data_IF_922919920153
#
_entry.id   IF_922919920153
#
_cell.length_a   1.000
_cell.length_b   1.000
_cell.length_c   1.000
_cell.angle_alpha   90.00
_cell.angle_beta   90.00
_cell.angle_gamma   90.00
#
_symmetry.space_group_name_H-M   'P 1'
#
loop_
_entity.id
_entity.type
_entity.pdbx_description
1 polymer ?
#
# COMPACT_ATOMS: atom_id res chain seq x y z
N UNK A 1 2.21 13.00 15.99
CA UNK A 1 2.53 11.37 16.31
C UNK A 1 1.04 10.64 17.03
N UNK A 2 0.03 10.96 17.91
CA UNK A 2 -1.02 10.09 18.36
C UNK A 2 -2.62 10.60 16.56
N UNK A 3 -2.43 11.46 16.18
CA UNK A 3 -3.06 11.97 15.05
C UNK A 3 -2.65 10.46 13.52
N UNK A 4 -1.35 10.44 13.56
CA UNK A 4 -0.74 9.69 12.63
C UNK A 4 -1.15 8.02 12.98
N UNK A 5 -0.94 7.43 14.65
CA UNK A 5 -1.18 6.68 15.00
C UNK A 5 -3.09 6.32 15.18
N UNK A 6 -4.07 6.95 14.75
CA UNK A 6 -5.27 6.70 14.99
C UNK A 6 -5.64 7.29 13.09
N UNK A 7 -4.78 7.42 12.60
CA UNK A 7 -5.20 7.37 11.02
C UNK A 7 -4.55 6.32 10.17
N UNK A 8 -3.76 5.87 10.89
CA UNK A 8 -3.57 4.24 10.57
C UNK A 8 -3.88 3.07 11.02
N UNK A 9 -4.60 3.47 12.47
CA UNK A 9 -5.23 2.58 13.08
C UNK A 9 -6.92 2.21 11.99
N UNK A 10 -7.42 3.57 11.73
CA UNK A 10 -8.57 3.65 11.31
C UNK A 10 -8.41 3.34 9.80
N UNK A 11 -7.65 3.81 9.00
CA UNK A 11 -7.16 3.09 8.06
C UNK A 11 -6.92 2.23 7.93
N UNK A 12 -6.15 0.87 8.23
CA UNK A 12 -6.24 0.01 8.91
C UNK A 12 -7.44 -0.75 8.79
N UNK A 13 -8.29 -0.41 9.36
CA UNK A 13 -9.76 -1.09 9.87
C UNK A 13 -10.69 -0.53 8.57
N UNK A 14 -10.72 0.44 7.59
CA UNK A 14 -11.06 0.57 7.12
C UNK A 14 -10.79 -0.29 5.60
N UNK A 15 -9.30 -0.70 5.31
CA UNK A 15 -8.99 -1.80 4.54
C UNK A 15 -9.69 -3.10 4.97
N UNK A 16 -9.57 -3.49 6.27
CA UNK A 16 -9.78 -4.80 6.65
C UNK A 16 -11.25 -4.99 6.53
N UNK A 17 -11.94 -3.82 6.50
CA UNK A 17 -13.31 -3.84 6.16
C UNK A 17 -13.86 -3.86 4.48
N UNK A 18 -13.14 -3.38 3.72
CA UNK A 18 -13.85 -3.07 2.44
C UNK A 18 -12.57 -3.05 1.30
N UNK A 19 -11.32 -3.84 1.60
CA UNK A 19 -10.29 -4.01 0.91
C UNK A 19 -8.86 -2.87 0.25
N UNK A 20 -9.36 -1.31 0.97
CA UNK A 20 -9.21 -0.32 0.58
C UNK A 20 -9.02 0.79 1.51
N UNK A 21 -8.48 2.09 1.27
CA UNK A 21 -8.45 2.88 1.98
C UNK A 21 -7.40 3.42 3.19
N UNK A 22 -6.70 2.64 3.30
CA UNK A 22 -5.37 2.93 4.36
C UNK A 22 -4.71 4.03 4.13
N UNK A 23 -4.15 3.88 2.67
CA UNK A 23 -3.45 4.97 1.88
C UNK A 23 -4.09 6.71 2.03
N UNK A 24 -5.47 6.39 1.71
CA UNK A 24 -6.65 7.43 2.09
C UNK A 24 -6.58 8.20 3.34
N UNK A 25 -6.38 7.57 4.11
CA UNK A 25 -6.40 7.94 5.78
C UNK A 25 -5.37 7.98 6.06
N UNK A 26 -4.50 7.43 5.71
CA UNK A 26 -3.31 7.79 6.48
C UNK A 26 -2.57 8.98 6.09
N UNK A 27 -1.73 8.99 4.57
CA UNK A 27 -1.71 10.11 4.00
C UNK A 27 -1.39 11.05 3.96
N UNK A 28 -2.76 11.89 4.64
CA UNK A 28 -2.90 13.47 4.53
C UNK A 28 -2.45 13.33 6.39
N UNK A 29 -2.47 12.57 6.94
CA UNK A 29 -2.43 12.56 8.44
C UNK A 29 -0.52 12.54 8.28
N UNK A 30 0.40 11.81 7.68
CA UNK A 30 1.51 11.66 7.88
C UNK A 30 1.98 13.19 7.47
N UNK A 31 1.99 13.54 5.78
CA UNK A 31 2.16 15.04 5.42
C UNK A 31 2.18 15.88 6.09
N UNK A 32 0.78 16.00 6.91
CA UNK A 32 0.44 17.12 7.87
C UNK A 32 1.61 17.03 9.24
N UNK A 33 2.09 16.02 9.65
CA UNK A 33 3.10 15.75 10.40
C UNK A 33 4.41 15.60 10.40
N UNK A 34 5.21 15.33 9.42
CA UNK A 34 6.58 15.13 8.88
C UNK A 34 6.76 15.15 7.94
N UNK A 35 7.92 15.19 7.29
CA UNK A 35 8.45 15.89 6.20
C UNK A 35 7.95 14.97 4.94
N UNK A 36 8.16 15.40 4.03
CA UNK A 36 7.28 14.69 2.56
C UNK A 36 7.91 13.47 2.28
N UNK A 37 9.20 13.31 2.64
CA UNK A 37 10.31 11.96 2.00
C UNK A 37 9.65 11.12 3.42
N UNK A 38 9.70 11.60 4.55
CA UNK A 38 9.47 10.68 5.90
C UNK A 38 7.95 10.26 5.76
N UNK A 39 7.20 10.98 5.34
CA UNK A 39 5.34 10.66 4.96
C UNK A 39 5.42 9.58 4.09
N UNK A 40 6.14 9.53 2.92
CA UNK A 40 6.16 8.73 1.41
C UNK A 40 6.46 7.10 1.98
N UNK A 41 7.96 7.33 2.93
CA UNK A 41 8.66 6.22 3.51
C UNK A 41 7.99 5.43 4.58
N UNK A 42 7.09 6.10 4.97
CA UNK A 42 6.50 5.61 6.37
C UNK A 42 5.17 4.78 5.69
N UNK A 43 4.24 5.49 4.36
CA UNK A 43 3.25 5.15 3.84
C UNK A 43 3.51 3.70 3.05
N UNK A 44 5.01 3.62 2.44
CA UNK A 44 5.57 2.61 1.62
C UNK A 44 5.88 1.08 2.44
N UNK A 45 6.42 1.49 3.57
CA UNK A 45 6.31 0.33 4.62
C UNK A 45 5.54 -0.07 5.29
N UNK A 46 4.80 0.80 5.81
CA UNK A 46 3.29 0.31 6.62
C UNK A 46 2.86 -0.03 5.41
N UNK A 47 2.38 0.30 4.57
CA UNK A 47 1.79 -0.04 3.71
C UNK A 47 1.55 -1.94 3.20
N UNK A 48 2.76 -1.99 2.91
CA UNK A 48 3.65 -2.82 2.70
C UNK A 48 3.37 -3.90 3.69
N UNK A 49 3.43 -3.66 5.12
CA UNK A 49 3.25 -4.43 6.43
C UNK A 49 2.19 -4.88 6.33
N UNK A 50 1.02 -3.55 6.26
CA UNK A 50 -0.26 -4.44 6.28
C UNK A 50 -1.48 -5.34 4.81
N UNK A 51 0.04 -5.28 3.63
CA UNK A 51 -0.94 -6.08 2.74
C UNK A 51 -0.03 -7.38 2.48
N UNK A 52 1.13 -7.82 3.21
CA UNK A 52 1.45 -8.88 4.19
C UNK A 52 0.61 -9.44 4.79
N UNK A 53 0.42 -8.84 5.90
CA UNK A 53 -0.79 -9.29 6.85
C UNK A 53 -2.18 -9.53 6.31
N UNK A 54 -2.79 -8.78 5.26
CA UNK A 54 -3.87 -9.05 4.46
C UNK A 54 -3.75 -10.27 4.04
N UNK A 55 -2.77 -10.70 3.50
CA UNK A 55 -2.21 -11.65 2.10
C UNK A 55 -2.15 -13.38 2.85
N UNK A 56 -1.31 -12.60 4.28
CA UNK A 56 -1.43 -14.12 5.28
C UNK A 56 -2.88 -14.79 5.91
N UNK A 57 -3.59 -13.66 6.21
CA UNK A 57 -5.29 -13.66 6.90
C UNK A 57 -5.70 -14.37 5.39
N UNK A 58 -5.67 -13.74 4.16
CA UNK A 58 -6.47 -14.65 3.21
C UNK A 58 -6.23 -15.90 2.74
N UNK A 59 -4.77 -16.14 2.94
CA UNK A 59 -3.83 -17.35 2.79
C UNK A 59 -4.39 -18.39 3.74
N UNK A 60 -5.03 -18.50 4.94
CA UNK A 60 -5.18 -19.03 5.92
C UNK A 60 -6.24 -19.28 5.58
N UNK A 61 -7.09 -18.49 5.71
CA UNK A 61 -8.78 -18.67 5.77
C UNK A 61 -9.25 -19.66 4.49
N UNK A 62 -8.23 -19.76 3.54
CA UNK A 62 -8.34 -20.46 2.27
C UNK A 62 -8.46 -21.69 2.03
N UNK A 63 -7.35 -22.38 3.78
CA UNK A 63 -7.76 -23.44 3.71
C UNK A 63 -7.18 -24.57 2.45
N UNK A 64 -6.94 -24.43 1.46
CA UNK A 64 -6.79 -25.54 0.31
C UNK A 64 -6.80 -24.31 -0.80
N UNK A 65 -7.71 -23.40 -0.88
CA UNK A 65 -7.91 -22.19 -2.46
C UNK A 65 -6.45 -21.87 -2.63
N UNK A 66 -6.28 -22.91 -3.91
CA UNK A 66 -4.79 -22.25 -4.85
C UNK A 66 -4.74 -21.08 -5.08
N UNK A 67 -4.13 -20.33 -5.02
CA UNK A 67 -3.65 -19.05 -5.53
C UNK A 67 -3.90 -19.14 -7.40
N UNK A 68 -4.69 -18.38 -7.79
CA UNK A 68 -5.18 -18.42 -9.28
C UNK A 68 -3.89 -17.76 -10.33
N UNK A 69 -2.91 -18.13 -10.05
CA UNK A 69 -2.03 -17.56 -11.18
C UNK A 69 -1.99 -17.52 -12.52
N UNK A 70 -3.10 -17.89 -13.06
CA UNK A 70 -3.05 -18.11 -14.41
C UNK A 70 -4.27 -16.49 -14.43
N UNK A 71 -5.04 -16.20 -13.75
CA UNK A 71 -5.70 -14.71 -13.28
C UNK A 71 -4.68 -13.90 -13.19
N UNK A 72 -3.72 -14.23 -11.93
CA UNK A 72 -3.08 -13.21 -11.36
C UNK A 72 -1.45 -12.38 -12.79
N UNK A 73 -0.83 -13.70 -12.89
CA UNK A 73 -0.02 -13.63 -13.83
C UNK A 73 -0.12 -12.19 -14.76
N UNK A 74 -1.29 -12.32 -15.68
CA UNK A 74 -1.29 -11.22 -16.88
C UNK A 74 -1.85 -9.75 -16.07
N UNK A 75 -2.59 -9.98 -14.90
CA UNK A 75 -2.44 -8.85 -14.11
C UNK A 75 -1.22 -8.10 -13.70
N UNK A 76 0.03 -8.62 -13.30
CA UNK A 76 1.30 -8.77 -12.59
C UNK A 76 1.92 -8.13 -13.88
N UNK A 77 2.06 -8.77 -15.29
CA UNK A 77 2.39 -8.15 -16.53
C UNK A 77 1.88 -6.87 -16.73
N UNK A 78 0.53 -6.50 -16.76
CA UNK A 78 -0.04 -5.30 -17.09
C UNK A 78 0.39 -4.40 -16.52
N UNK A 79 1.01 -4.30 -14.86
CA UNK A 79 1.45 -3.85 -14.18
C UNK A 79 2.72 -2.92 -14.13
N UNK A 80 3.64 -4.09 -14.80
CA UNK A 80 5.18 -3.64 -15.44
C UNK A 80 5.29 -2.41 -16.09
N UNK A 81 4.61 -1.91 -17.25
CA UNK A 81 4.44 -1.02 -17.71
C UNK A 81 4.46 0.33 -16.91
N UNK A 82 3.35 0.68 -15.51
CA UNK A 82 2.92 1.27 -15.16
C UNK A 82 4.41 1.49 -14.04
N UNK A 83 4.57 0.74 -13.88
CA UNK A 83 6.09 0.32 -12.48
C UNK A 83 7.06 1.63 -13.57
N UNK A 84 7.22 0.45 -15.03
CA UNK A 84 8.18 1.45 -15.45
C UNK A 84 7.84 2.99 -15.78
N UNK A 85 6.84 3.24 -16.21
CA UNK A 85 6.79 4.59 -16.58
C UNK A 85 6.53 5.81 -15.39
N UNK A 86 6.36 5.27 -14.02
CA UNK A 86 6.65 5.32 -13.14
C UNK A 86 7.68 5.88 -12.45
N UNK A 87 8.83 5.26 -12.30
CA UNK A 87 10.35 4.68 -12.18
C UNK A 87 10.50 5.79 -13.05
N UNK A 88 10.04 5.86 -14.18
CA UNK A 88 11.23 6.76 -15.68
C UNK A 88 10.87 8.22 -15.18
N UNK A 89 9.57 8.64 -15.03
CA UNK A 89 8.93 10.05 -14.51
C UNK A 89 9.47 10.23 -13.02
N UNK A 90 9.78 9.70 -11.90
CA UNK A 90 10.22 9.54 -10.55
C UNK A 90 12.17 10.06 -11.14
N UNK A 91 12.49 9.41 -11.73
CA UNK A 91 13.87 9.92 -12.21
C UNK A 91 13.98 10.74 -12.85
N UNK A 92 13.10 11.55 -13.24
CA UNK A 92 12.93 12.36 -14.34
C UNK A 92 12.59 13.67 -13.76
N UNK A 93 11.86 13.94 -12.69
CA UNK A 93 11.41 14.34 -11.25
C UNK A 93 12.17 15.21 -10.79
N UNK A 94 12.11 16.81 -11.07
CA UNK A 94 13.40 17.70 -10.15
C UNK A 94 13.65 17.57 -8.66
N UNK A 95 15.03 17.41 -8.46
CA UNK A 95 15.22 17.27 -7.35
C UNK A 95 15.01 18.32 -6.17
N UNK A 96 14.30 18.17 -5.38
CA UNK A 96 14.35 19.47 -4.95
C UNK A 96 15.47 19.63 -4.34
#
# INVERSE_FOLDING_TARGET
MILAAAAAFTGASVQSATGFGFALVLSPALFAAVEPFEAVFALLVLGLVLNLLVLRDAHRAAEGGRVRWDALRPLLAAALPGLAVGAALLALAPKP
#
